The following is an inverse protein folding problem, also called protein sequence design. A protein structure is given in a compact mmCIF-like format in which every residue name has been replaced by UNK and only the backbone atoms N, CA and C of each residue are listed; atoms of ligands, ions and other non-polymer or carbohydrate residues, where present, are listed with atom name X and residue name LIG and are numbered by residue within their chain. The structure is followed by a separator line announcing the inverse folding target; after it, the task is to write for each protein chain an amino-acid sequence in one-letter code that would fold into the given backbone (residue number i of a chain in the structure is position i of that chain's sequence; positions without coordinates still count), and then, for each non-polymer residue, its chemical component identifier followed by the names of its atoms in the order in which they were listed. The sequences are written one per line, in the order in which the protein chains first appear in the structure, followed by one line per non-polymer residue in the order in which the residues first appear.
data_IF_992597892846
#
_entry.id   IF_992597892846
#
_cell.length_a   1.000
_cell.length_b   1.000
_cell.length_c   1.000
_cell.angle_alpha   90.00
_cell.angle_beta   90.00
_cell.angle_gamma   90.00
#
_symmetry.space_group_name_H-M   'P 1'
#
loop_
_entity.id
_entity.type
_entity.pdbx_description
1 polymer ?
#
# COMPACT_ATOMS: atom_id res chain seq x y z
N UNK A 1 -4.29 72.65 -39.73
CA UNK A 1 -2.89 71.88 -38.92
C UNK A 1 -4.30 71.16 -37.79
N UNK A 2 -4.64 69.93 -38.01
CA UNK A 2 -4.49 68.67 -36.83
C UNK A 2 -4.35 67.62 -37.30
N UNK A 3 -3.35 66.89 -36.83
CA UNK A 3 -3.09 65.27 -36.83
C UNK A 3 -3.34 64.81 -35.68
N UNK A 4 -4.70 63.76 -36.38
CA UNK A 4 -4.86 62.76 -34.87
C UNK A 4 -3.96 61.85 -35.51
N UNK A 5 -3.36 61.31 -34.22
CA UNK A 5 -2.15 60.22 -34.42
C UNK A 5 -3.15 58.91 -33.88
N UNK A 6 -2.98 57.94 -34.70
CA UNK A 6 -3.42 56.27 -34.92
C UNK A 6 -2.76 55.56 -33.66
N UNK A 7 -2.78 55.29 -32.20
CA UNK A 7 -2.10 54.62 -31.59
C UNK A 7 -2.33 53.12 -31.70
N UNK A 8 -1.30 52.26 -31.73
CA UNK A 8 -0.96 51.14 -32.25
C UNK A 8 -1.20 50.06 -30.87
N UNK A 9 -2.26 49.33 -30.84
CA UNK A 9 -1.92 48.48 -29.71
C UNK A 9 -1.74 47.17 -29.72
N UNK A 10 -0.27 47.07 -29.00
CA UNK A 10 -0.27 46.02 -29.14
C UNK A 10 -0.99 44.86 -28.35
N UNK A 11 -1.09 43.59 -28.59
CA UNK A 11 -1.96 42.41 -28.06
C UNK A 11 -0.88 41.77 -27.62
N UNK A 12 -0.55 41.57 -26.37
CA UNK A 12 0.11 40.63 -25.26
C UNK A 12 -0.33 39.20 -25.77
N UNK A 13 0.06 38.45 -26.31
CA UNK A 13 0.04 37.14 -26.23
C UNK A 13 0.19 36.45 -25.28
N UNK A 14 -0.84 36.01 -24.44
CA UNK A 14 0.00 35.18 -23.19
C UNK A 14 -0.40 33.62 -23.65
N UNK A 15 1.35 33.26 -24.04
CA UNK A 15 1.08 31.98 -23.82
C UNK A 15 0.84 31.27 -22.59
N UNK A 16 0.19 30.65 -22.60
CA UNK A 16 0.10 29.81 -21.33
C UNK A 16 0.85 28.19 -21.33
N UNK A 17 2.08 28.10 -20.55
CA UNK A 17 2.83 27.23 -20.25
C UNK A 17 1.77 26.02 -20.31
N UNK A 18 2.05 25.03 -20.67
CA UNK A 18 0.93 23.78 -20.39
C UNK A 18 2.13 23.67 -19.39
N UNK A 19 1.43 23.18 -18.00
CA UNK A 19 1.56 23.00 -16.55
C UNK A 19 2.86 21.80 -16.75
N UNK A 20 3.62 21.62 -16.56
CA UNK A 20 5.21 20.51 -16.84
C UNK A 20 4.13 19.10 -15.85
N UNK A 21 4.71 18.24 -16.85
CA UNK A 21 4.20 16.53 -16.12
C UNK A 21 5.30 16.78 -15.95
N UNK A 22 4.88 16.80 -14.33
CA UNK A 22 5.97 16.30 -13.46
C UNK A 22 6.02 14.86 -13.80
N UNK A 23 7.39 14.24 -14.46
CA UNK A 23 7.53 13.14 -14.74
C UNK A 23 8.34 12.28 -13.28
N UNK A 24 7.06 11.41 -12.49
CA UNK A 24 7.54 10.76 -11.61
C UNK A 24 6.24 10.15 -11.10
N UNK A 25 6.38 8.73 -11.11
CA UNK A 25 5.35 7.76 -10.89
C UNK A 25 5.37 7.49 -9.57
N UNK A 26 4.56 8.65 -8.45
CA UNK A 26 4.47 8.98 -7.31
C UNK A 26 3.62 8.02 -6.77
N UNK A 27 4.03 7.00 -5.90
CA UNK A 27 2.38 6.51 -5.13
C UNK A 27 2.58 7.54 -3.91
N UNK A 28 1.51 8.52 -4.09
CA UNK A 28 0.94 9.26 -3.20
C UNK A 28 0.18 8.88 -2.13
N UNK A 29 0.06 7.78 -1.85
CA UNK A 29 -0.81 7.16 -0.47
C UNK A 29 -0.20 6.05 -0.17
N UNK A 30 1.46 5.52 -0.34
CA UNK A 30 1.78 4.86 0.34
C UNK A 30 1.40 4.40 1.67
N UNK A 31 1.46 2.93 2.21
CA UNK A 31 0.55 2.95 3.27
C UNK A 31 1.13 1.79 3.99
N UNK A 32 2.18 1.91 5.40
CA UNK A 32 2.98 0.92 5.88
C UNK A 32 2.08 0.86 7.55
N UNK A 33 1.21 0.89 7.87
CA UNK A 33 0.34 0.18 8.85
C UNK A 33 -0.75 -0.40 8.58
N UNK A 34 -1.04 -1.22 9.62
CA UNK A 34 -2.28 -1.77 9.81
C UNK A 34 -3.05 -2.59 10.96
N UNK A 35 -4.04 -1.83 11.73
CA UNK A 35 -4.40 -1.76 12.50
C UNK A 35 -3.62 -1.34 13.79
N UNK A 36 -2.65 -0.19 14.03
CA UNK A 36 -1.55 0.10 14.69
C UNK A 36 -0.46 -0.67 14.73
N UNK A 37 0.00 -1.91 14.12
CA UNK A 37 1.05 -2.61 13.28
C UNK A 37 2.08 -2.09 12.66
N UNK A 38 2.71 -1.12 12.15
CA UNK A 38 3.96 -0.37 11.20
C UNK A 38 4.71 -1.95 10.85
N UNK A 39 5.24 -1.36 9.72
CA UNK A 39 6.29 -2.08 9.11
C UNK A 39 7.46 -1.46 9.40
N UNK A 40 8.54 -2.59 10.17
CA UNK A 40 9.92 -2.19 9.94
C UNK A 40 9.72 -1.96 11.66
N UNK A 41 8.61 -1.70 12.75
CA UNK A 41 8.93 -1.25 13.96
C UNK A 41 8.34 -2.09 14.85
N UNK A 42 8.79 -2.82 15.72
CA UNK A 42 8.80 -4.16 16.96
C UNK A 42 8.00 -3.58 17.80
N UNK A 43 8.28 -2.47 18.16
CA UNK A 43 7.72 -1.51 19.21
C UNK A 43 5.87 -1.72 18.91
N UNK A 44 5.97 -1.55 17.70
CA UNK A 44 4.18 -1.29 17.08
C UNK A 44 3.70 -2.30 17.23
N UNK A 45 4.22 -3.44 16.88
CA UNK A 45 3.55 -5.14 17.15
C UNK A 45 3.28 -5.55 18.17
N UNK A 46 4.25 -5.30 19.52
CA UNK A 46 4.27 -5.77 20.75
C UNK A 46 2.95 -4.41 21.39
N UNK A 47 2.96 -3.43 20.92
CA UNK A 47 2.18 -3.02 21.22
C UNK A 47 0.42 -3.67 21.34
N UNK A 48 0.28 -4.22 20.04
CA UNK A 48 -1.03 -4.45 19.11
C UNK A 48 -1.05 -6.13 20.04
N UNK A 49 -0.11 -6.95 19.34
CA UNK A 49 -0.05 -8.45 19.81
C UNK A 49 0.68 -9.00 21.11
N UNK A 50 1.17 -7.94 22.09
CA UNK A 50 1.84 -7.97 23.33
C UNK A 50 3.31 -9.12 22.43
N UNK A 51 4.00 -9.05 23.62
CA UNK A 51 5.46 -10.10 23.53
C UNK A 51 5.31 -11.28 23.16
N UNK A 52 4.36 -12.59 23.88
CA UNK A 52 4.11 -13.78 24.16
C UNK A 52 3.03 -13.97 22.66
N UNK A 53 2.69 -13.65 22.24
CA UNK A 53 1.77 -13.79 20.70
C UNK A 53 2.42 -15.39 20.19
N UNK A 54 1.52 -16.21 20.23
CA UNK A 54 1.57 -17.42 19.61
C UNK A 54 0.52 -16.88 18.04
N UNK A 55 0.86 -17.91 17.02
CA UNK A 55 0.06 -17.58 15.84
C UNK A 55 0.56 -19.00 15.26
N UNK A 56 -0.51 -19.31 14.22
CA UNK A 56 -0.67 -20.32 12.98
C UNK A 56 1.09 -19.45 12.81
N UNK A 57 1.79 -20.59 12.02
CA UNK A 57 2.91 -20.51 11.07
C UNK A 57 2.69 -20.90 9.61
N UNK A 58 2.46 -19.82 8.79
CA UNK A 58 2.03 -20.73 7.17
C UNK A 58 3.61 -20.66 6.36
N UNK A 59 3.56 -21.49 6.40
CA UNK A 59 4.76 -22.17 5.53
C UNK A 59 5.16 -22.66 4.34
N UNK A 60 4.74 -21.68 3.09
CA UNK A 60 4.12 -21.36 1.76
C UNK A 60 5.31 -21.50 1.06
N UNK A 61 6.02 -22.90 0.95
CA UNK A 61 7.26 -23.59 0.30
C UNK A 61 8.20 -22.28 0.14
N UNK A 62 8.59 -21.08 0.97
CA UNK A 62 9.45 -19.92 0.64
C UNK A 62 9.94 -19.79 2.10
N UNK A 63 11.53 -18.85 2.07
CA UNK A 63 12.50 -19.18 3.03
C UNK A 63 11.80 -18.60 4.48
N UNK A 64 10.68 -18.24 4.09
CA UNK A 64 10.32 -16.73 5.81
C UNK A 64 8.87 -17.43 5.71
N UNK A 65 8.51 -17.77 6.90
CA UNK A 65 6.76 -17.99 7.32
C UNK A 65 5.97 -17.04 7.52
N UNK A 66 4.60 -16.33 7.14
CA UNK A 66 3.72 -16.35 7.64
C UNK A 66 3.15 -16.30 8.98
N UNK A 67 3.28 -15.32 9.74
CA UNK A 67 2.44 -15.36 11.01
C UNK A 67 0.91 -14.68 10.63
N UNK A 68 0.00 -15.73 11.16
CA UNK A 68 -1.38 -15.66 10.32
C UNK A 68 -1.97 -15.34 11.76
N UNK A 69 -2.77 -14.51 11.79
CA UNK A 69 -3.99 -13.78 12.71
C UNK A 69 -5.34 -13.52 11.87
N UNK A 70 -6.51 -13.81 12.67
CA UNK A 70 -7.90 -13.82 12.46
C UNK A 70 -8.61 -12.26 12.33
N UNK A 71 -9.70 -12.25 12.02
CA UNK A 71 -10.62 -10.84 12.81
C UNK A 71 -11.12 -11.47 13.93
N UNK A 72 -12.38 -10.73 15.11
CA UNK A 72 -12.91 -11.42 15.79
C UNK A 72 -14.22 -12.44 15.28
N UNK A 73 -14.99 -12.09 14.03
CA UNK A 73 -15.37 -12.99 13.58
C UNK A 73 -14.87 -14.35 12.41
N UNK A 74 -13.72 -14.24 12.21
CA UNK A 74 -13.19 -14.98 11.68
C UNK A 74 -13.67 -15.05 10.03
N UNK A 75 -14.01 -13.72 9.71
CA UNK A 75 -13.91 -13.70 8.13
C UNK A 75 -12.57 -13.17 7.19
N UNK A 76 -11.72 -12.95 8.10
CA UNK A 76 -10.73 -11.82 7.48
C UNK A 76 -9.48 -12.51 8.34
N UNK A 77 -8.38 -12.65 7.62
CA UNK A 77 -7.28 -12.80 8.04
C UNK A 77 -6.08 -11.72 8.11
N UNK A 78 -5.32 -11.35 8.90
CA UNK A 78 -3.92 -10.76 8.61
C UNK A 78 -2.76 -11.56 8.68
N UNK A 79 -2.16 -11.47 7.77
CA UNK A 79 -0.78 -12.52 7.54
C UNK A 79 0.08 -11.55 7.76
N UNK A 80 0.89 -12.02 8.67
CA UNK A 80 2.61 -10.76 8.85
C UNK A 80 3.74 -11.62 8.51
N UNK A 81 4.74 -11.40 7.96
CA UNK A 81 5.72 -11.92 7.42
C UNK A 81 7.32 -11.34 7.82
N UNK A 82 7.94 -12.03 7.73
CA UNK A 82 9.52 -11.82 8.25
C UNK A 82 10.09 -12.23 7.06
N UNK A 83 11.17 -11.70 7.26
CA UNK A 83 12.60 -11.17 6.12
C UNK A 83 13.91 -12.10 6.60
N UNK A 84 14.84 -12.30 6.20
CA UNK A 84 16.21 -12.67 6.98
C UNK A 84 16.49 -11.43 7.44
N UNK A 85 17.04 -11.73 8.20
CA UNK A 85 17.84 -10.02 9.10
C UNK A 85 17.07 -9.57 9.99
N UNK A 86 15.45 -9.75 9.46
CA UNK A 86 14.24 -9.16 10.46
C UNK A 86 14.43 -8.76 11.70
N UNK A 87 14.40 -8.04 12.76
CA UNK A 87 14.14 -8.10 14.08
C UNK A 87 13.14 -9.08 14.69
N UNK A 88 12.93 -9.45 16.04
CA UNK A 88 12.11 -10.03 16.38
C UNK A 88 10.88 -8.70 16.41
N UNK A 89 9.56 -9.56 16.19
CA UNK A 89 8.36 -8.85 16.18
C UNK A 89 8.57 -7.41 15.00
N UNK A 90 9.52 -7.53 14.41
CA UNK A 90 9.46 -6.61 13.17
C UNK A 90 9.05 -7.15 11.91
N UNK A 91 8.34 -6.98 11.10
CA UNK A 91 7.54 -7.53 10.06
C UNK A 91 7.54 -6.48 9.45
N UNK A 92 8.26 -6.74 7.69
CA UNK A 92 8.15 -5.82 6.60
C UNK A 92 7.85 -5.69 5.39
N UNK A 93 6.73 -7.26 5.57
CA UNK A 93 4.78 -7.13 5.03
C UNK A 93 4.17 -8.04 5.49
N UNK A 94 2.86 -7.28 5.36
CA UNK A 94 1.48 -7.93 5.80
C UNK A 94 0.46 -8.09 4.21
N UNK A 95 0.14 -9.35 4.20
CA UNK A 95 -1.20 -9.27 3.35
C UNK A 95 -2.98 -9.59 4.52
N UNK A 96 -3.51 -9.07 3.70
CA UNK A 96 -5.27 -9.12 4.41
C UNK A 96 -6.64 -9.36 2.86
N UNK A 97 -6.46 -10.92 3.86
CA UNK A 97 -7.60 -11.57 2.65
C UNK A 97 -8.97 -11.81 3.40
N UNK A 98 -10.09 -11.85 2.87
CA UNK A 98 -11.38 -12.48 3.14
C UNK A 98 -10.71 -14.18 3.01
N UNK A 99 -11.13 -14.98 4.34
CA UNK A 99 -10.73 -15.70 4.54
C UNK A 99 -11.51 -16.68 5.68
N UNK A 100 -10.87 -17.82 6.12
CA UNK A 100 -10.86 -18.73 7.60
C UNK A 100 -9.98 -19.39 7.56
N UNK A 101 -8.78 -19.54 8.70
CA UNK A 101 -8.11 -20.13 7.99
C UNK A 101 -8.32 -21.84 9.21
N UNK A 102 -7.96 -22.97 8.84
CA UNK A 102 -8.98 -23.66 10.04
C UNK A 102 -7.86 -24.44 10.90
N UNK A 103 -6.88 -23.48 11.02
CA UNK A 103 -5.82 -24.13 12.22
C UNK A 103 -6.20 -23.08 13.25
N UNK A 104 -6.98 -22.62 13.24
CA UNK A 104 -7.75 -21.33 14.02
C UNK A 104 -6.24 -20.83 15.10
N UNK A 105 -6.11 -19.90 13.61
CA UNK A 105 -5.08 -18.40 14.77
C UNK A 105 -5.82 -17.62 15.73
N UNK A 106 -4.70 -16.87 16.25
CA UNK A 106 -5.28 -16.12 17.19
C UNK A 106 -6.31 -15.21 16.74
N UNK A 107 -7.35 -14.74 17.04
CA UNK A 107 -8.19 -13.88 16.88
C UNK A 107 -7.85 -12.03 17.55
N UNK A 108 -7.87 -11.24 16.67
CA UNK A 108 -7.44 -10.08 17.08
C UNK A 108 -9.14 -9.74 17.57
N UNK A 109 -9.33 -8.29 18.33
CA UNK A 109 -10.51 -7.54 18.39
C UNK A 109 -10.83 -6.78 17.41
N UNK A 110 -10.99 -7.03 16.47
CA UNK A 110 -11.63 -6.36 15.09
C UNK A 110 -12.18 -6.90 14.00
N UNK A 111 -13.46 -6.58 14.12
CA UNK A 111 -13.97 -7.01 12.88
C UNK A 111 -13.64 -6.99 11.74
N UNK A 112 -12.68 -5.70 11.37
CA UNK A 112 -12.21 -5.55 10.11
C UNK A 112 -10.71 -5.14 10.09
N UNK A 113 -9.91 -5.31 9.13
CA UNK A 113 -8.66 -4.86 9.43
C UNK A 113 -8.32 -3.75 8.60
N UNK A 114 -8.09 -2.87 8.96
CA UNK A 114 -7.83 -1.35 8.15
C UNK A 114 -6.51 -0.87 8.26
N UNK A 115 -6.18 -0.13 6.87
CA UNK A 115 -4.43 0.60 7.14
C UNK A 115 -4.41 1.58 7.72
N UNK A 116 -3.59 2.55 7.66
CA UNK A 116 -3.43 3.85 8.31
C UNK A 116 -3.97 4.70 7.19
N UNK A 117 -4.03 4.56 6.22
CA UNK A 117 -4.95 5.41 4.77
C UNK A 117 -6.17 4.74 4.54
N UNK A 118 -6.91 4.14 5.50
CA UNK A 118 -8.05 3.69 5.55
C UNK A 118 -8.46 2.69 4.56
N UNK A 119 -7.63 1.80 3.58
CA UNK A 119 -7.59 0.58 2.98
C UNK A 119 -8.38 -0.49 3.85
N UNK A 120 -9.05 -0.77 3.24
CA UNK A 120 -10.17 -2.20 3.96
C UNK A 120 -10.47 -3.38 2.57
N UNK A 121 -10.77 -4.43 3.05
CA UNK A 121 -11.34 -5.25 1.94
C UNK A 121 -13.42 -4.99 1.53
N UNK A 122 -13.34 -5.21 0.62
CA UNK A 122 -14.55 -5.27 -0.12
C UNK A 122 -14.99 -3.32 -0.77
N UNK A 123 -13.85 -2.82 -0.61
CA UNK A 123 -13.82 -1.16 -0.94
C UNK A 123 -13.76 -1.38 -2.86
N UNK A 124 -14.33 -0.40 -3.34
CA UNK A 124 -14.35 -0.38 -4.75
C UNK A 124 -12.78 -0.25 -5.99
N UNK A 125 -12.48 -0.90 -6.31
CA UNK A 125 -11.09 -0.62 -7.36
C UNK A 125 -10.97 1.15 -7.33
N UNK A 126 -12.18 1.42 -7.65
CA UNK A 126 -12.31 3.01 -8.32
C UNK A 126 -11.75 3.87 -6.80
N UNK A 127 -11.97 3.28 -5.58
CA UNK A 127 -11.81 3.91 -4.29
C UNK A 127 -9.94 3.54 -4.36
N UNK A 128 -9.97 2.88 -4.59
CA UNK A 128 -8.12 2.70 -4.19
C UNK A 128 -7.57 3.13 -4.62
N UNK A 129 -7.49 2.98 -6.31
CA UNK A 129 -7.22 4.04 -7.76
C UNK A 129 -7.20 5.65 -7.39
N UNK A 130 -8.32 5.94 -6.92
CA UNK A 130 -8.32 7.21 -6.45
C UNK A 130 -7.29 7.74 -5.46
N UNK A 131 -7.21 6.30 -4.50
CA UNK A 131 -6.04 7.03 -3.55
C UNK A 131 -4.93 7.27 -3.56
N UNK A 132 -4.77 5.88 -4.32
CA UNK A 132 -3.32 4.97 -4.29
C UNK A 132 -2.61 6.00 -6.06
N UNK A 133 -3.14 6.54 -6.60
CA UNK A 133 -3.15 7.05 -7.67
C UNK A 133 -3.10 5.94 -8.96
N UNK A 134 -2.73 6.43 -10.20
CA UNK A 134 -3.21 5.96 -11.40
C UNK A 134 -1.90 4.87 -11.85
N UNK A 135 -0.41 5.19 -10.97
CA UNK A 135 0.75 4.59 -11.43
C UNK A 135 0.78 3.23 -10.79
N UNK A 136 -0.24 1.97 -11.52
CA UNK A 136 -0.02 0.91 -11.40
C UNK A 136 0.33 -0.07 -12.69
N UNK A 137 0.82 -1.26 -12.76
CA UNK A 137 0.47 -2.35 -13.40
C UNK A 137 -0.68 -3.34 -12.82
N UNK A 138 -1.20 -3.34 -14.14
CA UNK A 138 -2.63 -4.07 -14.17
C UNK A 138 -2.67 -5.40 -14.65
N UNK A 139 -3.07 -6.44 -14.04
CA UNK A 139 -3.01 -7.54 -14.93
C UNK A 139 -4.35 -8.82 -14.48
N UNK A 140 -5.07 -9.61 -15.33
CA UNK A 140 -6.16 -9.94 -15.41
C UNK A 140 -5.86 -11.56 -14.97
N UNK A 141 -6.69 -12.55 -14.52
CA UNK A 141 -6.79 -13.64 -14.11
C UNK A 141 -8.01 -14.18 -14.39
N UNK A 142 -8.76 -14.81 -15.34
CA UNK A 142 -10.17 -14.83 -15.31
C UNK A 142 -10.83 -13.63 -14.31
N UNK A 143 -11.88 -14.03 -13.24
CA UNK A 143 -12.92 -13.19 -12.76
C UNK A 143 -11.45 -12.16 -11.99
N UNK A 144 -10.51 -12.29 -11.98
CA UNK A 144 -10.00 -11.42 -10.80
C UNK A 144 -9.00 -10.71 -11.71
N UNK A 145 -8.59 -9.18 -10.88
CA UNK A 145 -8.12 -8.50 -11.19
C UNK A 145 -6.48 -7.61 -10.27
N UNK A 146 -5.64 -7.60 -10.73
CA UNK A 146 -4.61 -7.46 -9.91
C UNK A 146 -4.10 -6.21 -10.15
N UNK A 147 -4.18 -5.49 -9.19
CA UNK A 147 -3.04 -4.03 -9.23
C UNK A 147 -2.09 -4.29 -8.51
N UNK A 148 -0.74 -3.17 -8.82
CA UNK A 148 0.61 -3.66 -8.40
C UNK A 148 1.37 -2.40 -8.21
N UNK A 149 1.48 -1.63 -7.63
CA UNK A 149 2.57 -0.33 -7.46
C UNK A 149 3.71 -1.12 -6.81
N UNK A 150 5.05 -0.27 -7.49
CA UNK A 150 6.10 -0.67 -6.96
C UNK A 150 6.82 0.90 -6.77
N UNK A 151 7.79 1.03 -5.82
CA UNK A 151 8.59 2.43 -5.63
C UNK A 151 9.99 1.73 -5.54
N UNK A 152 11.08 2.32 -6.10
CA UNK A 152 12.51 1.27 -6.29
C UNK A 152 13.36 3.12 -5.56
N UNK A 153 14.76 2.13 -5.20
CA UNK A 153 15.52 3.51 -5.22
C UNK A 153 16.01 4.13 -6.18
N UNK A 154 15.84 4.15 -7.46
CA UNK A 154 15.85 5.05 -8.94
C UNK A 154 14.40 5.87 -8.48
N UNK A 155 13.74 6.30 -7.66
CA UNK A 155 12.87 7.42 -7.59
C UNK A 155 13.29 8.04 -6.94
N UNK A 156 13.68 9.48 -7.21
CA UNK A 156 14.57 10.51 -6.49
C UNK A 156 13.26 11.04 -5.82
N UNK A 157 13.24 11.45 -4.45
CA UNK A 157 12.29 12.00 -3.41
C UNK A 157 10.99 10.75 -2.21
N UNK A 158 10.90 9.72 -3.05
CA UNK A 158 10.36 8.85 -2.31
C UNK A 158 10.53 9.02 -0.64
N UNK A 159 9.00 9.72 -0.11
CA UNK A 159 9.84 10.43 1.22
C UNK A 159 9.59 8.53 1.99
N UNK A 160 8.72 7.44 1.76
CA UNK A 160 8.19 6.35 2.70
C UNK A 160 9.76 5.40 2.25
N UNK A 161 10.39 6.00 1.12
CA UNK A 161 11.65 4.59 1.53
C UNK A 161 12.66 5.19 2.02
N UNK A 162 13.21 6.74 2.52
CA UNK A 162 13.64 7.41 3.04
C UNK A 162 13.52 7.34 4.51
N UNK A 163 12.13 6.98 4.87
CA UNK A 163 11.75 7.03 6.39
C UNK A 163 11.78 5.89 6.91
N UNK A 164 11.82 4.51 5.84
CA UNK A 164 12.43 3.26 6.20
C UNK A 164 13.45 2.57 5.84
N UNK A 165 14.49 3.39 5.53
CA UNK A 165 15.30 3.17 4.98
C UNK A 165 15.81 1.84 3.97
N UNK A 166 14.67 1.57 3.51
CA UNK A 166 14.31 0.71 2.48
C UNK A 166 14.73 1.05 1.07
N UNK A 167 14.96 -0.09 0.23
CA UNK A 167 15.38 0.31 -1.22
C UNK A 167 14.10 -0.08 -2.15
N UNK A 168 13.29 -0.40 -1.45
CA UNK A 168 11.62 -0.74 -2.43
C UNK A 168 10.61 -1.32 -1.65
N UNK A 169 9.59 -0.70 -1.90
CA UNK A 169 8.30 -1.12 -1.40
C UNK A 169 6.93 -0.93 -2.67
N UNK A 170 6.50 -1.79 -2.26
CA UNK A 170 5.22 -2.19 -2.66
C UNK A 170 3.84 -2.32 -2.64
N UNK A 171 2.97 -2.17 -3.15
CA UNK A 171 1.39 -2.65 -3.17
C UNK A 171 0.62 -3.25 -3.71
N UNK A 172 0.26 -4.37 -3.35
CA UNK A 172 -0.41 -5.47 -4.53
C UNK A 172 -1.98 -5.71 -4.09
N UNK A 173 -2.68 -5.05 -4.99
CA UNK A 173 -4.54 -5.46 -4.59
C UNK A 173 -5.51 -6.47 -5.57
N UNK A 174 -5.55 -7.51 -4.83
CA UNK A 174 -6.68 -8.09 -5.91
C UNK A 174 -8.15 -7.49 -5.13
N UNK A 175 -8.71 -7.65 -7.25
CA UNK A 175 -10.47 -6.79 -6.75
C UNK A 175 -10.98 -8.89 -7.80
N UNK A 176 -12.15 -9.11 -7.31
CA UNK A 176 -12.76 -9.99 -7.46
C UNK A 176 -14.34 -8.97 -7.63
N UNK A 177 -14.90 -9.22 -9.19
CA UNK A 177 -16.37 -8.48 -9.32
C UNK A 177 -15.53 -6.65 -8.87
N UNK A 178 -15.00 -5.96 -8.97
CA UNK A 178 -14.30 -4.73 -8.81
C UNK A 178 -14.30 -4.27 -7.36
N UNK A 179 -14.31 -5.44 -6.39
CA UNK A 179 -13.95 -5.48 -4.64
C UNK A 179 -13.10 -5.87 -4.78
N UNK A 180 -12.41 -5.23 -3.26
CA UNK A 180 -10.94 -5.56 -3.17
C UNK A 180 -10.90 -7.09 -1.87
N UNK A 181 -10.29 -7.90 -2.50
CA UNK A 181 -10.39 -9.38 -1.85
C UNK A 181 -9.80 -9.75 -1.20
N UNK A 182 -7.83 -9.46 -1.72
CA UNK A 182 -6.99 -9.38 -0.91
C UNK A 182 -6.18 -8.12 -0.99
N UNK A 183 -5.13 -7.68 -0.14
CA UNK A 183 -4.53 -6.77 -0.89
C UNK A 183 -3.27 -7.11 0.43
N UNK A 184 -1.76 -6.62 -0.24
CA UNK A 184 -0.89 -6.42 0.37
C UNK A 184 0.24 -5.33 0.21
N UNK A 185 0.85 -5.10 1.55
CA UNK A 185 1.88 -3.69 1.71
C UNK A 185 3.54 -4.36 2.19
N UNK A 186 4.51 -4.16 1.37
CA UNK A 186 5.45 -4.98 1.95
C UNK A 186 6.81 -4.03 1.43
N UNK A 187 7.94 -4.09 2.36
CA UNK A 187 9.44 -3.25 1.64
C UNK A 187 10.11 -4.96 1.05
N UNK A 188 11.01 -4.65 0.13
CA UNK A 188 11.52 -5.90 -0.35
C UNK A 188 13.05 -5.08 0.03
N UNK A 189 13.94 -5.55 1.02
CA UNK A 189 15.60 -5.89 1.48
C UNK A 189 15.99 -6.58 0.42
N UNK A 190 16.85 -5.80 -0.29
CA UNK A 190 17.49 -6.33 -1.69
C UNK A 190 18.94 -7.37 -1.41
#
# INVERSE_FOLDING_TARGET
MMRLARGVLLAAALFATPAGARSGCELANADTIVHGIRLGDAQSTIRVLGRGYRTVIDDPASDFPWHVFASRDNKQLLLLRHHAGDLQHSYLEFEIKFGRDSRNPVKLPVYEFVTGNGTRLGQWRRTIVARMGSCFKSARKGDVEILRYAIAEESPGSAILKATNMPRYYAEFEFYNGRLHRYRFGHDPA
#
